data_IF_801971338944
#
_entry.id   IF_801971338944
#
_cell.length_a   1.000
_cell.length_b   1.000
_cell.length_c   1.000
_cell.angle_alpha   90.00
_cell.angle_beta   90.00
_cell.angle_gamma   90.00
#
_symmetry.space_group_name_H-M   'P 1'
#
loop_
_entity.id
_entity.type
_entity.pdbx_description
1 polymer ?
#
# COMPACT_ATOMS: atom_id res chain seq x y z
N UNK A 1 31.04 -5.68 -8.05
CA UNK A 1 30.28 -5.11 -6.85
C UNK A 1 29.32 -5.44 -6.50
N UNK A 2 28.51 -5.28 -5.41
CA UNK A 2 27.65 -5.68 -4.74
C UNK A 2 26.53 -4.31 -5.70
N UNK A 3 24.97 -4.93 -5.95
CA UNK A 3 24.38 -4.22 -6.40
C UNK A 3 23.35 -2.74 -5.21
N UNK A 4 23.34 -1.71 -6.38
CA UNK A 4 22.74 -0.90 -5.69
C UNK A 4 21.37 -1.14 -5.01
N UNK A 5 20.83 -0.63 -3.42
CA UNK A 5 19.38 -0.44 -3.34
C UNK A 5 18.03 -0.52 -4.27
N UNK A 6 18.49 0.01 -5.13
CA UNK A 6 17.64 0.20 -6.30
C UNK A 6 17.36 -0.63 -7.63
N UNK A 7 18.59 -1.06 -7.60
CA UNK A 7 18.67 -2.46 -8.20
C UNK A 7 18.50 -3.76 -8.02
N UNK A 8 18.71 -4.01 -6.69
CA UNK A 8 17.98 -5.36 -5.59
C UNK A 8 16.74 -5.15 -5.73
N UNK A 9 15.84 -3.74 -5.35
CA UNK A 9 14.46 -3.90 -5.40
C UNK A 9 13.54 -4.54 -7.04
N UNK A 10 14.41 -3.21 -7.78
CA UNK A 10 13.82 -3.09 -9.44
C UNK A 10 14.16 -4.89 -9.82
N UNK A 11 15.33 -5.67 -9.70
CA UNK A 11 15.58 -7.31 -9.89
C UNK A 11 14.55 -7.85 -9.32
N UNK A 12 14.08 -7.59 -7.73
CA UNK A 12 13.28 -8.59 -7.20
C UNK A 12 11.73 -8.12 -7.43
N UNK A 13 11.39 -7.19 -8.44
CA UNK A 13 9.73 -7.00 -8.59
C UNK A 13 10.15 -7.54 -10.05
N UNK A 14 11.01 -7.68 -11.11
CA UNK A 14 11.38 -8.10 -12.55
C UNK A 14 11.89 -9.35 -12.11
N UNK A 15 11.63 -10.44 -11.34
CA UNK A 15 12.44 -11.81 -11.03
C UNK A 15 13.77 -11.50 -11.71
N UNK A 16 14.18 -10.68 -11.98
CA UNK A 16 14.99 -10.58 -12.73
C UNK A 16 17.18 -11.24 -11.46
N UNK A 17 17.20 -12.26 -11.05
CA UNK A 17 18.14 -12.38 -10.10
C UNK A 17 18.70 -11.11 -8.90
N UNK A 18 18.29 -10.80 -8.29
CA UNK A 18 18.76 -9.97 -7.24
C UNK A 18 20.04 -10.44 -6.28
N UNK A 19 21.18 -9.75 -6.07
CA UNK A 19 22.52 -10.55 -5.27
C UNK A 19 21.89 -10.57 -3.95
N UNK A 20 21.14 -10.25 -3.28
CA UNK A 20 20.53 -10.05 -2.08
C UNK A 20 19.10 -9.97 -1.69
N UNK A 21 18.08 -10.44 -0.72
CA UNK A 21 17.14 -10.11 -0.76
C UNK A 21 17.09 -8.67 -0.48
N UNK A 22 15.64 -7.58 -0.87
CA UNK A 22 15.61 -6.51 -0.62
C UNK A 22 15.29 -6.31 0.94
N UNK A 23 15.23 -5.39 1.69
CA UNK A 23 14.34 -5.21 3.14
C UNK A 23 14.43 -4.17 3.36
N UNK A 24 13.27 -3.52 4.42
CA UNK A 24 13.28 -2.48 5.14
C UNK A 24 12.70 -2.56 6.71
N UNK A 25 13.92 -2.37 7.35
CA UNK A 25 14.16 -2.07 8.51
C UNK A 25 14.17 -0.55 9.32
N UNK A 26 13.06 -0.15 8.44
CA UNK A 26 12.50 1.18 9.56
C UNK A 26 13.01 2.00 10.86
N UNK A 27 13.04 1.23 11.76
CA UNK A 27 13.74 1.13 12.99
C UNK A 27 15.32 1.23 13.11
N UNK A 28 15.98 1.13 12.13
CA UNK A 28 17.25 0.74 12.18
C UNK A 28 18.00 1.93 11.17
N UNK A 29 16.84 2.71 10.10
CA UNK A 29 17.19 2.98 9.36
C UNK A 29 17.83 2.55 7.93
N UNK A 30 18.11 1.16 7.89
CA UNK A 30 18.04 0.09 6.72
C UNK A 30 17.23 0.55 6.34
N UNK A 31 17.05 0.59 4.93
CA UNK A 31 15.89 0.00 3.68
C UNK A 31 16.83 0.24 2.46
N UNK A 32 15.81 -0.51 1.11
CA UNK A 32 16.49 -0.24 -0.33
C UNK A 32 15.10 0.29 -0.58
N UNK A 33 14.07 0.56 0.05
CA UNK A 33 12.86 1.14 -0.40
C UNK A 33 12.69 2.88 0.37
N UNK A 34 12.54 3.70 -0.52
CA UNK A 34 12.12 4.64 0.44
C UNK A 34 10.57 5.45 0.08
N UNK A 35 10.15 5.77 0.79
CA UNK A 35 8.71 6.83 0.88
C UNK A 35 9.00 7.86 0.62
N UNK A 36 8.41 8.26 -0.33
CA UNK A 36 8.67 9.65 -1.37
C UNK A 36 7.48 10.35 -0.49
N UNK A 37 7.33 11.33 0.14
CA UNK A 37 6.28 11.74 0.99
C UNK A 37 5.68 13.19 -0.31
N UNK A 38 4.40 13.27 -0.38
CA UNK A 38 3.72 14.07 -0.83
C UNK A 38 2.56 14.24 0.02
N UNK A 39 2.12 15.43 -0.17
CA UNK A 39 1.28 16.11 0.89
C UNK A 39 -0.30 16.17 0.66
N UNK A 40 -0.70 14.60 0.96
CA UNK A 40 -2.24 14.37 0.94
C UNK A 40 -2.39 15.53 2.79
N UNK A 41 -3.33 16.41 2.01
CA UNK A 41 -3.67 17.68 3.27
C UNK A 41 -4.57 16.90 4.52
N UNK A 42 -4.28 16.56 5.45
CA UNK A 42 -5.45 16.33 6.47
C UNK A 42 -4.98 14.71 6.91
N UNK A 43 -4.33 14.05 6.08
CA UNK A 43 -4.41 12.79 6.37
C UNK A 43 -2.72 12.62 7.38
N UNK A 44 -3.01 12.01 8.06
CA UNK A 44 -2.37 11.46 9.09
C UNK A 44 -1.12 12.88 9.75
N UNK A 45 -2.26 14.14 9.92
CA UNK A 45 -1.50 15.05 10.69
C UNK A 45 -2.01 14.36 12.22
N UNK A 46 -0.98 13.40 12.72
CA UNK A 46 -0.66 12.54 13.80
C UNK A 46 -0.96 13.79 15.16
N UNK A 47 -0.72 14.89 15.12
CA UNK A 47 -1.06 16.43 16.41
C UNK A 47 -2.33 16.81 16.87
N UNK A 48 -3.27 16.32 15.62
CA UNK A 48 -4.58 16.77 16.03
C UNK A 48 -5.59 15.84 16.12
N UNK A 49 -6.37 15.87 17.58
CA UNK A 49 -7.41 14.72 17.67
C UNK A 49 -8.52 14.76 16.60
N UNK A 50 -8.74 15.89 15.72
CA UNK A 50 -9.41 16.16 14.65
C UNK A 50 -8.76 16.62 13.56
N UNK A 51 -9.52 16.35 12.46
CA UNK A 51 -8.64 17.35 11.23
C UNK A 51 -9.55 16.82 10.24
N UNK A 52 -9.68 17.88 9.16
CA UNK A 52 -10.11 17.12 7.68
C UNK A 52 -9.26 17.27 6.58
N UNK A 53 -9.19 16.02 6.11
CA UNK A 53 -8.55 15.93 4.72
C UNK A 53 -8.97 17.26 3.52
N UNK A 54 -8.05 16.89 2.22
CA UNK A 54 -8.65 17.58 1.33
C UNK A 54 -9.70 17.57 0.54
N UNK A 55 -10.32 16.10 0.71
CA UNK A 55 -11.67 15.66 0.28
C UNK A 55 -13.03 15.91 1.15
N UNK A 56 -12.64 16.63 2.50
CA UNK A 56 -13.65 17.23 3.56
C UNK A 56 -13.95 15.99 4.26
N UNK A 57 -12.86 15.29 4.46
CA UNK A 57 -13.64 14.22 5.10
C UNK A 57 -13.44 14.81 6.88
N UNK A 58 -13.76 14.34 7.55
CA UNK A 58 -13.68 15.06 9.38
C UNK A 58 -12.91 13.49 9.81
N UNK A 59 -11.66 13.36 10.45
CA UNK A 59 -10.91 12.48 10.67
C UNK A 59 -10.97 12.66 12.16
N UNK A 60 -10.89 11.28 13.51
CA UNK A 60 -11.10 11.57 14.49
C UNK A 60 -9.59 10.28 15.32
N UNK A 61 -9.18 10.62 15.82
CA UNK A 61 -8.50 9.90 16.21
C UNK A 61 -8.71 9.52 18.03
N UNK A 62 -7.98 8.65 18.73
CA UNK A 62 -8.24 8.52 19.82
C UNK A 62 -7.18 8.51 20.63
N UNK A 63 -7.08 8.64 21.95
CA UNK A 63 -5.42 8.76 22.46
C UNK A 63 -4.72 7.62 22.62
N UNK A 64 -4.88 6.72 21.42
CA UNK A 64 -3.85 5.83 21.01
C UNK A 64 -3.25 6.23 20.08
N UNK A 65 -1.87 6.43 19.95
CA UNK A 65 -1.08 6.70 18.37
C UNK A 65 -1.38 5.96 17.56
N UNK A 66 -2.45 6.50 16.83
CA UNK A 66 -2.91 5.59 15.38
C UNK A 66 -3.06 6.66 14.23
N UNK A 67 -3.42 6.23 13.15
CA UNK A 67 -3.54 7.44 12.61
C UNK A 67 -5.02 8.26 12.13
N UNK A 68 -5.78 7.11 13.33
CA UNK A 68 -6.98 7.68 13.28
C UNK A 68 -8.78 7.02 12.56
N UNK A 69 -9.86 7.11 12.26
CA UNK A 69 -10.51 7.34 11.24
C UNK A 69 -11.18 8.32 10.59
N UNK A 70 -11.78 8.29 9.62
CA UNK A 70 -13.18 9.32 9.38
C UNK A 70 -14.11 8.62 9.84
N UNK A 71 -14.80 10.02 10.79
CA UNK A 71 -16.08 9.71 10.77
C UNK A 71 -16.79 11.01 10.99
N UNK A 72 -16.47 12.20 9.87
CA UNK A 72 -17.16 12.74 8.66
C UNK A 72 -17.31 12.62 7.31
N UNK A 73 -18.33 12.22 7.07
CA UNK A 73 -18.69 12.06 5.35
C UNK A 73 -19.58 13.02 5.05
N UNK A 74 -18.62 13.66 3.96
CA UNK A 74 -19.45 15.15 3.43
C UNK A 74 -19.96 14.82 2.41
N UNK A 75 -20.76 13.79 2.00
CA UNK A 75 -21.30 12.84 1.00
C UNK A 75 -22.01 12.06 1.87
N UNK A 76 -22.11 11.76 3.07
CA UNK A 76 -23.15 11.34 3.50
C UNK A 76 -24.74 10.63 2.60
N UNK A 77 -25.07 12.41 2.42
CA UNK A 77 -26.49 12.87 1.92
C UNK A 77 -25.56 12.71 0.64
N UNK A 78 -27.03 12.48 -0.86
CA UNK A 78 -26.48 12.84 -1.94
C UNK A 78 -26.58 14.57 -2.01
N UNK A 79 -27.62 14.88 -1.69
CA UNK A 79 -28.03 16.21 -2.00
C UNK A 79 -26.74 17.22 -1.78
N UNK A 80 -26.03 16.93 -0.64
CA UNK A 80 -24.69 17.20 -0.89
C UNK A 80 -23.48 17.44 -1.81
N UNK A 81 -24.00 16.56 -2.82
CA UNK A 81 -23.28 17.13 -4.65
C UNK A 81 -23.58 18.34 -4.98
N UNK A 82 -24.88 18.62 -4.53
CA UNK A 82 -25.30 20.21 -5.42
C UNK A 82 -23.41 21.42 -4.94
N UNK A 83 -23.41 21.28 -3.76
CA UNK A 83 -22.44 22.30 -3.25
C UNK A 83 -21.32 21.69 -2.76
N UNK A 84 -20.88 20.74 -3.40
CA UNK A 84 -19.20 19.81 -3.16
C UNK A 84 -18.39 19.86 -4.01
N UNK A 85 -17.48 20.48 -3.47
CA UNK A 85 -15.99 20.88 -3.86
C UNK A 85 -15.45 19.19 -4.26
N UNK A 86 -14.59 19.18 -5.18
CA UNK A 86 -13.96 18.31 -5.73
C UNK A 86 -12.33 18.78 -5.32
N UNK A 87 -11.10 18.15 -4.76
CA UNK A 87 -9.50 18.52 -4.78
C UNK A 87 -9.25 18.90 -5.94
N UNK A 88 -8.66 19.57 -6.03
CA UNK A 88 -7.97 19.72 -7.31
C UNK A 88 -6.51 19.27 -7.46
N UNK A 89 -6.42 18.19 -8.97
CA UNK A 89 -5.18 17.83 -8.24
C UNK A 89 -3.52 18.59 -8.58
N UNK A 90 -3.79 19.74 -9.48
CA UNK A 90 -2.97 21.00 -9.98
C UNK A 90 -2.25 21.95 -8.65
N UNK A 91 -3.14 21.21 -7.58
CA UNK A 91 -3.30 22.68 -6.30
C UNK A 91 -1.43 21.97 -6.31
N UNK A 92 -0.72 23.23 -5.78
CA UNK A 92 0.68 23.14 -5.79
C UNK A 92 1.29 22.70 -3.98
N UNK A 93 0.43 22.62 -3.30
CA UNK A 93 1.00 22.16 -2.09
C UNK A 93 0.95 20.56 -1.84
N UNK A 94 0.15 19.85 -2.80
CA UNK A 94 0.21 18.80 -2.38
C UNK A 94 1.48 18.21 -2.57
N UNK A 95 3.15 18.98 -3.29
CA UNK A 95 3.93 18.37 -4.30
C UNK A 95 5.31 19.04 -3.25
N UNK A 96 4.83 19.88 -2.65
CA UNK A 96 6.05 20.64 -1.92
C UNK A 96 6.74 19.85 -1.25
N UNK A 97 6.70 18.64 -0.31
CA UNK A 97 7.20 17.78 0.85
C UNK A 97 8.13 16.81 -0.72
N UNK A 98 7.73 16.88 -1.80
CA UNK A 98 8.65 15.79 -3.00
C UNK A 98 9.73 16.73 -3.29
N UNK A 99 9.78 18.01 -3.30
CA UNK A 99 10.81 18.98 -3.86
C UNK A 99 11.96 19.05 -2.81
N UNK A 100 11.89 18.79 -1.48
CA UNK A 100 12.25 19.07 -0.68
C UNK A 100 13.27 17.19 -0.23
N UNK A 101 12.11 16.93 -0.43
CA UNK A 101 12.81 15.16 -0.52
C UNK A 101 13.94 15.21 -1.63
N UNK A 102 13.87 15.23 -2.99
CA UNK A 102 14.71 15.25 -3.71
C UNK A 102 15.70 16.31 -3.43
N UNK A 103 16.10 16.85 -2.85
CA UNK A 103 17.27 18.06 -2.29
C UNK A 103 18.44 17.09 -1.98
N UNK A 104 18.43 15.88 -1.52
CA UNK A 104 19.28 14.79 -1.17
C UNK A 104 19.28 13.49 -2.25
N UNK A 105 20.66 13.60 -2.59
CA UNK A 105 20.36 12.30 -3.89
C UNK A 105 20.58 10.86 -2.27
N UNK A 106 20.37 9.63 -2.80
CA UNK A 106 19.74 8.24 -2.47
C UNK A 106 19.94 7.31 -3.24
N UNK A 107 20.64 6.26 -3.41
CA UNK A 107 20.87 5.06 -3.94
C UNK A 107 19.71 4.25 -3.32
N UNK A 108 18.33 4.80 -3.40
CA UNK A 108 17.41 3.90 -3.14
C UNK A 108 16.49 3.38 -3.96
N UNK A 109 15.52 2.42 -4.21
CA UNK A 109 14.27 2.54 -4.54
C UNK A 109 12.88 3.56 -4.32
N UNK A 110 13.05 4.48 -4.86
CA UNK A 110 12.02 5.38 -4.36
C UNK A 110 10.68 4.95 -4.90
N UNK A 111 9.21 4.98 -4.11
CA UNK A 111 8.17 4.72 -4.18
C UNK A 111 7.35 5.71 -3.41
N UNK A 112 6.45 6.50 -4.51
CA UNK A 112 5.56 7.68 -3.99
C UNK A 112 3.98 6.78 -4.01
N UNK A 113 2.85 7.23 -3.59
CA UNK A 113 1.73 6.94 -3.53
C UNK A 113 0.72 7.80 -2.80
N UNK A 114 -0.85 6.91 -3.33
CA UNK A 114 -1.92 7.51 -2.72
C UNK A 114 -2.55 6.86 -2.00
N UNK A 115 -2.43 7.77 -1.13
CA UNK A 115 -3.31 6.78 0.81
C UNK A 115 -4.98 7.07 0.34
N UNK A 116 -5.64 5.58 0.73
CA UNK A 116 -6.94 5.74 0.67
C UNK A 116 -7.63 5.80 -0.96
N UNK A 117 -7.16 4.98 -2.17
CA UNK A 117 -7.17 4.58 -3.63
C UNK A 117 -8.77 5.17 -4.05
N UNK A 118 -9.28 4.05 -3.61
CA UNK A 118 -11.06 4.29 -4.63
C UNK A 118 -12.06 3.75 -3.45
N UNK A 119 -12.01 2.39 -3.24
CA UNK A 119 -12.84 1.91 -2.35
C UNK A 119 -13.08 2.82 -0.97
N UNK A 120 -11.55 2.99 -0.32
CA UNK A 120 -11.60 3.50 0.90
C UNK A 120 -11.56 5.13 1.02
N UNK A 121 -11.30 5.86 -0.41
CA UNK A 121 -11.99 6.99 -0.40
C UNK A 121 -13.69 7.27 -1.06
N UNK A 122 -13.85 6.35 -1.52
CA UNK A 122 -15.70 6.49 -1.49
C UNK A 122 -16.34 6.26 -0.30
N UNK A 123 -15.60 5.30 0.30
CA UNK A 123 -16.16 5.24 1.76
C UNK A 123 -16.15 6.57 2.57
N UNK A 124 -15.16 6.94 2.86
CA UNK A 124 -14.75 8.55 3.37
C UNK A 124 -15.35 8.86 3.04
N UNK A 125 -15.90 9.45 1.73
CA UNK A 125 -16.82 10.44 1.36
C UNK A 125 -18.18 10.27 1.43
N UNK A 126 -18.85 8.99 1.05
CA UNK A 126 -20.23 8.38 1.91
C UNK A 126 -20.59 8.39 2.86
N UNK A 127 -19.79 6.98 3.82
CA UNK A 127 -19.71 6.16 4.32
C UNK A 127 -19.94 4.70 3.98
N UNK A 128 -19.05 4.19 5.06
CA UNK A 128 -18.78 2.80 4.55
C UNK A 128 -20.62 1.74 4.31
N UNK A 129 -21.44 1.82 4.85
CA UNK A 129 -22.79 1.25 4.59
C UNK A 129 -23.31 1.79 3.43
N UNK A 130 -23.64 2.96 3.43
CA UNK A 130 -23.92 3.68 2.50
C UNK A 130 -23.24 3.59 0.66
N UNK A 131 -22.23 3.16 0.93
CA UNK A 131 -21.18 2.81 -0.19
C UNK A 131 -21.54 1.20 -0.44
N UNK A 132 -21.73 0.63 0.59
CA UNK A 132 -22.09 -0.81 0.32
C UNK A 132 -23.33 -0.77 -0.56
N UNK A 133 -24.31 -0.26 0.19
CA UNK A 133 -25.90 -0.37 -0.81
C UNK A 133 -25.85 0.70 -1.73
N UNK A 134 -25.00 1.73 -2.05
CA UNK A 134 -25.05 2.20 -3.42
C UNK A 134 -24.52 1.43 -4.51
N UNK A 135 -23.86 0.69 -4.50
CA UNK A 135 -22.78 -0.76 -5.35
C UNK A 135 -24.29 -1.32 -5.70
N UNK A 136 -25.52 -1.60 -5.15
CA UNK A 136 -26.28 -1.94 -5.87
C UNK A 136 -28.04 -1.45 -5.96
N UNK A 137 -27.69 -0.08 -5.26
CA UNK A 137 -29.28 0.42 -5.32
C UNK A 137 -29.12 1.52 -6.51
N UNK A 138 -28.07 2.45 -6.38
CA UNK A 138 -27.47 3.64 -7.04
C UNK A 138 -26.28 3.70 -8.14
N UNK A 139 -26.23 2.75 -8.64
CA UNK A 139 -24.90 2.04 -9.36
C UNK A 139 -24.28 3.42 -10.59
N UNK A 140 -25.51 4.23 -11.03
CA UNK A 140 -24.69 4.84 -11.81
C UNK A 140 -24.39 6.11 -10.81
N UNK A 141 -24.84 6.96 -10.17
CA UNK A 141 -24.69 8.15 -9.19
C UNK A 141 -23.17 7.17 -8.26
N UNK A 142 -22.83 6.13 -7.57
CA UNK A 142 -21.87 5.88 -6.83
C UNK A 142 -20.88 5.66 -8.02
N UNK A 143 -21.14 4.69 -9.34
CA UNK A 143 -19.91 4.52 -10.25
C UNK A 143 -19.62 6.06 -11.17
N UNK A 144 -20.52 7.66 -10.82
CA UNK A 144 -20.15 8.85 -11.23
C UNK A 144 -19.41 9.21 -9.91
N UNK A 145 -19.13 8.96 -9.18
CA UNK A 145 -18.30 9.39 -7.82
C UNK A 145 -17.42 8.64 -7.93
N UNK A 146 -17.27 7.11 -8.31
CA UNK A 146 -15.73 6.74 -8.19
C UNK A 146 -15.20 6.88 -9.30
N UNK A 147 -15.53 7.13 -10.57
CA UNK A 147 -14.97 7.39 -11.46
C UNK A 147 -14.23 9.50 -11.27
N UNK A 148 -15.06 10.11 -10.56
CA UNK A 148 -14.26 11.12 -10.01
C UNK A 148 -13.05 10.93 -8.88
N UNK A 149 -12.89 10.35 -8.51
CA UNK A 149 -11.81 9.44 -7.51
C UNK A 149 -11.24 9.44 -8.96
N UNK A 150 -11.11 8.56 -9.20
CA UNK A 150 -10.01 8.02 -10.14
C UNK A 150 -9.54 8.87 -11.10
N UNK A 151 -10.19 10.21 -11.72
CA UNK A 151 -9.73 11.63 -12.41
C UNK A 151 -8.97 11.95 -11.36
N UNK A 152 -9.10 12.43 -10.34
CA UNK A 152 -8.36 12.94 -9.44
C UNK A 152 -7.06 12.19 -9.35
N UNK A 153 -7.14 11.38 -8.95
CA UNK A 153 -5.89 10.26 -8.89
C UNK A 153 -4.84 9.99 -10.09
N UNK A 154 -5.80 9.68 -11.42
CA UNK A 154 -4.93 9.90 -12.37
C UNK A 154 -4.25 11.72 -12.86
N UNK A 155 -4.34 12.61 -12.08
CA UNK A 155 -4.36 13.74 -11.93
C UNK A 155 -3.02 13.90 -11.19
N UNK A 156 -3.15 13.50 -10.55
CA UNK A 156 -1.87 13.40 -9.08
C UNK A 156 -0.72 12.68 -10.02
N UNK A 157 -1.04 11.61 -10.52
CA UNK A 157 0.11 10.67 -11.70
C UNK A 157 0.69 11.18 -11.85
N UNK A 158 -0.33 12.08 -13.14
CA UNK A 158 0.50 12.97 -14.06
C UNK A 158 1.15 14.23 -13.72
N UNK A 159 0.64 14.83 -12.58
CA UNK A 159 1.57 15.86 -12.00
C UNK A 159 2.80 15.40 -11.27
N UNK A 160 2.94 14.52 -10.73
CA UNK A 160 4.15 13.68 -9.88
C UNK A 160 4.87 13.29 -11.06
N UNK A 161 4.51 12.70 -12.34
CA UNK A 161 5.85 12.55 -13.40
C UNK A 161 6.19 13.65 -13.87
N UNK A 162 5.26 14.91 -14.18
CA UNK A 162 5.85 15.92 -14.88
C UNK A 162 6.70 16.50 -14.32
N UNK A 163 6.59 17.01 -12.68
CA UNK A 163 7.46 17.60 -12.37
C UNK A 163 8.53 16.61 -11.65
N UNK A 164 8.63 15.20 -11.58
CA UNK A 164 9.62 14.39 -11.31
C UNK A 164 10.65 13.74 -11.48
N UNK A 165 9.68 13.24 -12.44
CA UNK A 165 9.87 12.21 -14.30
C UNK A 165 10.34 11.01 -13.32
N UNK A 166 11.75 10.24 -13.72
CA UNK A 166 12.26 9.18 -13.37
C UNK A 166 12.64 9.04 -12.58
N UNK A 167 12.49 10.48 -11.20
CA UNK A 167 13.28 10.33 -9.57
C UNK A 167 12.06 9.31 -8.86
N UNK A 168 11.33 8.43 -9.83
CA UNK A 168 10.03 7.72 -8.86
C UNK A 168 10.23 6.45 -9.66
N UNK A 169 10.48 5.28 -9.48
CA UNK A 169 10.03 4.04 -9.78
C UNK A 169 9.16 3.46 -9.18
N UNK A 170 8.34 3.16 -8.49
CA UNK A 170 7.28 2.97 -7.61
C UNK A 170 5.95 3.46 -7.21
N UNK A 171 5.20 3.46 -7.33
CA UNK A 171 3.78 3.98 -6.74
C UNK A 171 2.74 3.23 -6.61
N UNK A 172 2.78 3.63 -5.24
CA UNK A 172 2.17 2.53 -4.17
C UNK A 172 0.47 3.17 -4.16
N UNK A 173 -0.30 2.15 -3.78
CA UNK A 173 -1.58 2.98 -2.82
C UNK A 173 -2.28 1.55 -1.94
N UNK A 174 -3.07 2.54 -0.89
CA UNK A 174 -3.63 1.60 -0.31
C UNK A 174 -5.32 1.42 -0.55
N UNK A 175 -5.79 0.50 -0.67
CA UNK A 175 -6.91 0.35 -0.27
C UNK A 175 -7.71 -1.39 0.23
N UNK A 176 -8.33 -1.13 1.11
CA UNK A 176 -8.41 -2.28 2.13
C UNK A 176 -9.69 -2.75 1.68
N UNK A 177 -9.18 -4.28 1.27
CA UNK A 177 -10.67 -4.78 0.62
C UNK A 177 -11.35 -6.34 1.70
N UNK A 178 -10.84 -6.21 2.95
CA UNK A 178 -11.51 -7.11 3.45
C UNK A 178 -11.21 -7.04 5.04
N UNK A 179 -12.11 -7.87 5.98
CA UNK A 179 -11.52 -8.19 7.18
C UNK A 179 -10.98 -9.40 7.40
N UNK A 180 -10.17 -9.55 8.44
CA UNK A 180 -9.60 -10.62 8.91
C UNK A 180 -10.12 -11.81 8.36
N UNK A 181 -11.50 -12.08 8.21
CA UNK A 181 -12.13 -13.28 7.85
C UNK A 181 -12.95 -13.08 5.98
N UNK A 182 -13.54 -12.36 6.00
CA UNK A 182 -14.56 -11.93 4.61
C UNK A 182 -13.99 -10.84 4.12
N UNK A 183 -14.17 -10.76 2.73
CA UNK A 183 -14.46 -10.16 1.86
C UNK A 183 -15.26 -8.82 2.17
N UNK A 184 -15.59 -8.09 1.80
CA UNK A 184 -16.68 -6.65 1.66
C UNK A 184 -17.66 -6.87 0.79
N UNK A 185 -16.96 -7.23 -0.29
CA UNK A 185 -18.35 -7.23 -1.77
C UNK A 185 -17.40 -8.58 -2.26
N UNK A 186 -18.74 -8.97 -3.33
CA UNK A 186 -18.08 -10.62 -3.97
C UNK A 186 -17.30 -10.15 -4.39
N UNK A 187 -15.80 -11.11 -5.47
CA UNK A 187 -15.23 -10.92 -6.21
C UNK A 187 -16.24 -10.81 -7.78
N UNK A 188 -17.20 -11.15 -8.00
CA UNK A 188 -18.04 -10.70 -9.23
C UNK A 188 -18.28 -9.42 -9.31
N UNK A 189 -18.60 -8.59 -8.18
CA UNK A 189 -19.58 -7.12 -7.38
C UNK A 189 -17.76 -6.49 -8.10
N UNK A 190 -17.13 -6.84 -7.50
CA UNK A 190 -15.43 -6.23 -7.48
C UNK A 190 -15.23 -6.10 -9.37
N UNK A 191 -15.12 -7.33 -9.41
CA UNK A 191 -14.36 -7.37 -11.19
C UNK A 191 -15.33 -6.28 -12.12
N UNK A 192 -16.42 -6.51 -11.78
CA UNK A 192 -17.56 -5.88 -12.81
C UNK A 192 -17.33 -4.05 -12.05
N UNK A 193 -17.66 -3.91 -11.34
CA UNK A 193 -17.00 -2.44 -10.58
C UNK A 193 -15.72 -1.63 -10.81
N UNK A 194 -14.97 -2.31 -9.71
CA UNK A 194 -13.54 -1.83 -8.92
C UNK A 194 -12.60 -2.43 -10.54
N UNK A 195 -12.28 -3.41 -10.89
CA UNK A 195 -11.63 -3.51 -11.75
C UNK A 195 -11.19 -3.07 -13.15
N UNK A 196 -12.14 -2.58 -13.69
CA UNK A 196 -11.71 -1.55 -15.08
C UNK A 196 -11.48 0.05 -14.39
N UNK A 197 -11.90 0.29 -13.29
CA UNK A 197 -10.71 1.52 -12.65
C UNK A 197 -9.54 1.16 -12.08
N UNK A 198 -9.24 0.23 -11.34
CA UNK A 198 -7.78 -0.17 -11.06
C UNK A 198 -7.31 -0.51 -12.42
N UNK A 199 -7.58 -1.03 -13.30
CA UNK A 199 -6.82 -0.82 -14.47
C UNK A 199 -6.61 0.33 -15.27
N UNK A 200 -7.28 1.15 -15.31
CA UNK A 200 -7.22 2.63 -15.83
C UNK A 200 -6.07 3.25 -14.55
N UNK A 201 -5.97 2.92 -13.34
CA UNK A 201 -4.53 3.78 -12.83
C UNK A 201 -3.42 3.13 -13.10
N UNK A 202 -4.09 1.59 -13.08
CA UNK A 202 -2.34 0.84 -12.72
C UNK A 202 -1.40 1.41 -14.19
N UNK A 203 -2.86 1.59 -15.43
CA UNK A 203 -2.38 1.77 -16.51
C UNK A 203 -1.29 3.05 -17.09
N UNK A 204 -1.67 4.02 -16.03
CA UNK A 204 -1.04 5.20 -16.06
C UNK A 204 -0.13 5.03 -15.45
N UNK A 205 0.35 4.47 -14.43
CA UNK A 205 1.69 4.45 -13.82
C UNK A 205 2.47 3.82 -14.52
N UNK A 206 2.04 2.45 -15.40
CA UNK A 206 3.06 1.69 -16.46
C UNK A 206 3.46 2.53 -17.53
N UNK A 207 2.62 3.25 -18.22
CA UNK A 207 2.47 4.27 -18.82
C UNK A 207 3.83 5.32 -18.44
N UNK A 208 4.38 5.65 -17.19
CA UNK A 208 5.30 6.34 -16.45
C UNK A 208 6.32 5.46 -16.24
N UNK A 209 6.44 4.32 -16.20
CA UNK A 209 7.63 3.14 -16.52
C UNK A 209 7.16 3.10 -14.75
N UNK A 210 6.73 3.31 -13.82
CA UNK A 210 6.56 2.90 -12.71
C UNK A 210 6.13 1.48 -12.11
N UNK A 211 6.84 0.62 -11.42
CA UNK A 211 6.35 -0.69 -10.71
C UNK A 211 4.72 0.05 -9.69
N UNK A 212 3.97 -0.84 -10.19
CA UNK A 212 2.82 -0.64 -9.19
C UNK A 212 2.75 -1.64 -7.86
N UNK A 213 2.36 -0.53 -6.75
CA UNK A 213 2.57 -1.51 -5.61
C UNK A 213 1.02 -0.92 -5.03
N UNK A 214 0.29 -2.08 -4.24
CA UNK A 214 -0.58 -1.94 -3.65
C UNK A 214 -0.55 -2.45 -1.74
N UNK A 215 -1.30 -1.93 -0.65
CA UNK A 215 -1.32 -2.27 0.36
C UNK A 215 -3.02 -2.70 0.29
N UNK A 216 -3.22 -3.65 1.19
CA UNK A 216 -4.64 -3.94 1.42
C UNK A 216 -4.50 -4.81 2.76
N UNK A 217 -4.58 -3.89 3.88
CA UNK A 217 -5.22 -5.43 4.76
C UNK A 217 -6.08 -6.16 4.75
N UNK A 218 -6.15 -7.02 6.06
CA UNK A 218 -7.63 -7.91 5.88
C UNK A 218 -7.27 -9.24 4.88
N UNK A 219 -8.40 -10.14 4.40
CA UNK A 219 -8.12 -11.10 3.48
C UNK A 219 -8.67 -10.62 2.47
N UNK A 220 -7.74 -10.42 1.13
CA UNK A 220 -8.25 -10.05 -0.17
C UNK A 220 -7.63 -11.00 -1.41
N UNK A 221 -7.53 -12.33 -0.46
CA UNK A 221 -6.80 -13.34 -1.76
C UNK A 221 -7.66 -13.39 -2.52
N UNK A 222 -8.94 -13.29 -2.76
CA UNK A 222 -10.02 -13.80 -3.89
C UNK A 222 -9.21 -12.68 -5.03
N UNK A 223 -9.25 -11.47 -4.84
CA UNK A 223 -9.22 -10.31 -5.74
C UNK A 223 -7.79 -10.27 -6.34
N UNK A 224 -6.61 -11.37 -5.66
CA UNK A 224 -5.56 -10.88 -6.22
C UNK A 224 -5.46 -11.28 -7.41
N UNK A 225 -5.69 -12.53 -8.17
CA UNK A 225 -6.04 -12.78 -10.00
C UNK A 225 -6.29 -11.55 -10.69
N UNK A 226 -7.06 -10.65 -10.40
CA UNK A 226 -7.95 -9.30 -10.93
C UNK A 226 -6.93 -8.45 -10.73
N UNK A 227 -6.16 -8.50 -9.36
CA UNK A 227 -5.60 -7.02 -9.25
C UNK A 227 -4.33 -7.60 -10.15
N UNK A 228 -3.79 -8.58 -10.18
CA UNK A 228 -2.59 -9.17 -11.38
C UNK A 228 -2.98 -8.99 -12.75
N UNK A 229 -4.27 -9.47 -13.43
CA UNK A 229 -4.82 -9.11 -14.46
C UNK A 229 -4.70 -7.07 -14.87
N UNK A 230 -4.85 -6.30 -13.74
CA UNK A 230 -4.80 -4.69 -13.77
C UNK A 230 -3.69 -4.25 -13.64
N UNK A 231 -2.48 -5.49 -13.60
CA UNK A 231 -1.28 -5.12 -13.93
C UNK A 231 -0.44 -4.63 -12.16
N UNK A 232 -1.03 -5.17 -11.04
CA UNK A 232 -0.46 -5.28 -9.62
C UNK A 232 0.94 -5.81 -9.95
N UNK A 233 2.08 -5.46 -9.66
CA UNK A 233 3.54 -6.21 -9.48
C UNK A 233 3.84 -6.49 -7.90
N UNK A 234 3.51 -5.22 -6.96
CA UNK A 234 3.99 -5.78 -5.35
C UNK A 234 2.54 -5.98 -4.63
N UNK A 235 2.81 -6.41 -3.75
CA UNK A 235 1.35 -6.73 -2.79
C UNK A 235 2.25 -6.46 -1.22
N UNK A 236 1.39 -5.76 -0.48
CA UNK A 236 1.86 -5.83 1.05
C UNK A 236 0.34 -5.40 1.98
N UNK A 237 0.20 -5.81 3.24
CA UNK A 237 1.00 -6.12 4.05
C UNK A 237 1.33 -7.72 3.92
N UNK A 238 0.55 -8.76 3.50
CA UNK A 238 0.14 -10.11 3.21
C UNK A 238 -0.21 -10.43 4.78
N UNK A 239 -1.02 -10.38 5.58
CA UNK A 239 -1.20 -9.86 7.02
C UNK A 239 -1.54 -11.71 7.03
N UNK A 240 -0.84 -11.85 8.47
CA UNK A 240 -0.89 -13.24 8.88
C UNK A 240 -2.07 -13.46 9.33
N UNK A 241 -2.41 -12.62 10.51
CA UNK A 241 -3.49 -12.91 10.95
C UNK A 241 -4.89 -13.28 10.10
N UNK A 242 -4.87 -12.40 8.87
CA UNK A 242 -5.67 -12.45 7.96
C UNK A 242 -5.91 -13.93 6.93
N UNK A 243 -4.68 -14.65 7.15
CA UNK A 243 -4.61 -15.89 6.80
C UNK A 243 -3.72 -16.08 5.40
N UNK A 244 -3.42 -14.65 5.10
CA UNK A 244 -2.15 -14.97 4.72
C UNK A 244 -0.71 -15.57 5.03
N UNK A 245 -0.43 -16.27 3.49
CA UNK A 245 0.96 -17.45 4.36
C UNK A 245 2.01 -17.28 2.53
N UNK A 246 3.02 -16.80 2.71
CA UNK A 246 3.91 -16.53 1.54
C UNK A 246 4.08 -18.05 0.96
N UNK A 247 3.94 -18.92 2.01
CA UNK A 247 4.26 -20.49 1.51
C UNK A 247 3.40 -21.41 0.83
N UNK A 248 2.17 -20.35 0.64
CA UNK A 248 1.26 -21.16 0.34
C UNK A 248 0.80 -20.16 -1.11
N UNK A 249 1.28 -18.54 -1.10
CA UNK A 249 1.27 -18.18 -2.14
C UNK A 249 1.70 -18.29 -2.91
N UNK A 250 3.39 -18.17 -2.76
CA UNK A 250 4.36 -18.21 -3.31
C UNK A 250 4.66 -19.45 -4.58
N UNK A 251 4.11 -20.61 -4.06
CA UNK A 251 3.98 -21.63 -5.13
C UNK A 251 2.90 -21.45 -6.56
N UNK A 252 1.79 -20.70 -5.91
CA UNK A 252 0.88 -19.99 -7.07
C UNK A 252 0.90 -18.79 -7.91
N UNK A 253 1.33 -17.88 -7.30
CA UNK A 253 1.44 -16.34 -7.75
C UNK A 253 2.74 -15.91 -7.62
N UNK A 254 3.69 -16.77 -7.24
CA UNK A 254 5.07 -16.12 -7.00
C UNK A 254 5.75 -15.86 -8.23
N UNK A 255 5.45 -15.98 -9.44
CA UNK A 255 5.84 -15.81 -11.28
C UNK A 255 5.83 -14.57 -11.90
N UNK A 256 4.41 -13.99 -10.77
CA UNK A 256 3.38 -12.67 -11.53
C UNK A 256 3.42 -11.43 -10.45
N UNK A 257 3.86 -12.07 -9.17
CA UNK A 257 3.44 -10.89 -7.60
C UNK A 257 4.68 -11.47 -7.01
N UNK A 258 4.92 -10.02 -6.54
CA UNK A 258 6.06 -9.50 -5.66
C UNK A 258 5.32 -9.41 -4.42
N UNK A 259 6.21 -10.28 -3.46
CA UNK A 259 5.44 -10.51 -1.95
C UNK A 259 6.27 -9.31 -1.02
N UNK A 260 5.94 -8.44 -0.36
CA UNK A 260 6.33 -7.61 0.56
C UNK A 260 5.87 -7.08 1.40
N UNK A 261 6.33 -8.13 2.74
CA UNK A 261 5.82 -8.73 4.12
C UNK A 261 5.45 -9.74 4.04
N UNK A 262 4.30 -10.53 5.10
CA UNK A 262 4.01 -11.46 5.84
C UNK A 262 4.91 -12.29 6.67
N UNK A 263 5.35 -11.45 7.80
CA UNK A 263 6.17 -11.68 8.71
C UNK A 263 5.39 -11.32 9.54
N UNK A 264 5.07 -12.49 10.32
CA UNK A 264 3.81 -12.27 11.44
C UNK A 264 4.55 -11.37 13.16
N UNK A 265 4.26 -10.30 13.07
CA UNK A 265 4.36 -9.11 14.29
C UNK A 265 4.08 -9.86 15.55
N UNK A 266 2.87 -11.12 15.67
CA UNK A 266 2.92 -11.78 16.65
C UNK A 266 3.85 -12.57 17.43
N UNK A 267 4.83 -13.24 16.07
CA UNK A 267 5.74 -14.05 16.46
C UNK A 267 7.01 -13.04 16.25
N UNK A 268 6.90 -12.17 16.00
CA UNK A 268 8.39 -11.53 16.42
C UNK A 268 8.43 -10.71 17.92
N UNK A 269 7.34 -10.97 18.69
CA UNK A 269 7.19 -10.59 20.10
C UNK A 269 6.88 -11.61 20.48
N UNK A 270 6.83 -12.87 19.70
CA UNK A 270 6.80 -14.09 20.91
C UNK A 270 7.98 -15.31 21.01
N UNK A 271 8.81 -16.03 21.57
CA UNK A 271 9.82 -16.36 22.09
C UNK A 271 10.84 -16.35 21.04
N UNK A 272 12.33 -16.31 21.26
CA UNK A 272 12.96 -16.29 20.12
C UNK A 272 13.26 -17.49 19.42
N UNK A 273 12.92 -18.51 19.60
CA UNK A 273 12.71 -19.75 18.75
C UNK A 273 11.18 -19.75 18.09
N UNK A 274 10.36 -19.28 18.19
CA UNK A 274 9.28 -19.09 17.41
C UNK A 274 9.58 -17.85 16.75
N UNK A 275 10.18 -16.68 16.63
CA UNK A 275 10.56 -15.62 15.68
C UNK A 275 11.80 -16.10 14.94
N UNK A 276 12.69 -17.04 15.35
CA UNK A 276 13.65 -17.28 14.33
C UNK A 276 12.82 -18.02 13.24
N UNK A 277 11.91 -18.72 13.66
CA UNK A 277 11.56 -20.32 13.22
C UNK A 277 10.14 -19.74 12.07
N UNK A 278 9.80 -18.28 12.27
CA UNK A 278 8.86 -17.73 11.64
C UNK A 278 9.47 -16.65 10.39
N UNK A 279 10.85 -16.04 10.65
CA UNK A 279 11.60 -15.47 9.62
C UNK A 279 12.61 -16.48 8.60
N UNK A 280 12.90 -17.77 8.93
CA UNK A 280 13.43 -18.79 8.59
C UNK A 280 12.70 -19.37 7.06
N UNK A 281 11.13 -19.88 7.54
CA UNK A 281 10.70 -20.50 7.28
C UNK A 281 9.60 -19.81 6.29
N UNK A 282 9.51 -18.72 6.30
CA UNK A 282 9.01 -18.32 5.05
C UNK A 282 10.01 -17.31 4.31
N UNK A 283 11.15 -16.61 4.66
CA UNK A 283 11.93 -16.44 3.81
C UNK A 283 12.34 -17.51 2.96
N UNK A 284 12.62 -18.56 3.39
CA UNK A 284 13.08 -19.51 2.38
C UNK A 284 11.98 -19.85 1.73
N UNK A 285 11.17 -19.91 2.15
CA UNK A 285 9.32 -20.35 0.99
C UNK A 285 9.60 -18.82 0.13
N UNK A 286 9.51 -17.36 0.76
CA UNK A 286 9.50 -16.77 -0.11
C UNK A 286 10.33 -15.92 -1.40
N UNK A 287 11.52 -16.57 -0.89
CA UNK A 287 12.49 -16.11 -1.66
C UNK A 287 12.99 -16.80 -2.83
N UNK A 288 12.46 -18.14 -2.75
CA UNK A 288 12.35 -19.26 -4.09
C UNK A 288 11.71 -18.31 -5.60
N UNK A 289 12.60 -18.16 -6.58
CA UNK A 289 12.41 -17.78 -8.04
C UNK A 289 12.41 -16.78 -7.50
N UNK A 290 12.89 -15.52 -6.58
CA UNK A 290 12.81 -14.13 -6.61
C UNK A 290 11.13 -13.72 -6.15
N UNK A 291 11.30 -12.19 -6.17
CA UNK A 291 9.98 -11.66 -6.07
C UNK A 291 9.54 -11.32 -4.66
N UNK A 292 10.23 -11.30 -3.35
CA UNK A 292 10.39 -10.99 -2.40
C UNK A 292 10.93 -9.56 -1.78
N UNK A 293 10.32 -8.74 -0.47
CA UNK A 293 10.75 -8.05 0.00
C UNK A 293 10.20 -8.53 1.58
N UNK A 294 11.62 -7.89 2.32
CA UNK A 294 11.26 -8.44 3.27
C UNK A 294 10.80 -7.22 4.20
N UNK A 295 9.64 -7.52 4.96
CA UNK A 295 8.80 -6.52 5.90
C UNK A 295 8.38 -7.21 6.80
N UNK A 296 7.79 -6.94 7.92
CA UNK A 296 6.99 -7.74 8.87
C UNK A 296 5.16 -6.57 8.40
N UNK A 297 4.10 -7.87 8.51
CA UNK A 297 2.66 -8.28 8.15
C UNK A 297 1.87 -6.75 8.46
N UNK A 298 2.46 -6.13 9.64
CA UNK A 298 1.64 -4.84 10.05
C UNK A 298 3.05 -4.03 10.95
N UNK A 299 2.36 -2.65 11.48
CA UNK A 299 3.49 -2.29 12.06
C UNK A 299 4.17 -3.03 13.60
N UNK A 300 5.10 -2.83 13.73
CA UNK A 300 6.37 -3.45 14.46
C UNK A 300 5.63 -3.12 15.88
N UNK A 301 4.87 -4.08 17.25
CA UNK A 301 4.29 -3.98 18.28
C UNK A 301 5.91 -3.59 18.79
N UNK A 302 4.89 -2.31 20.40
CA UNK A 302 6.26 -2.36 21.28
C UNK A 302 6.84 -3.16 21.81
N UNK A 303 6.36 -4.33 22.08
CA UNK A 303 6.95 -4.89 22.72
C UNK A 303 8.22 -5.69 22.06
N UNK A 304 8.18 -5.55 20.93
CA UNK A 304 9.28 -6.19 20.09
C UNK A 304 10.99 -5.04 20.15
N UNK A 305 11.79 -5.17 21.30
CA UNK A 305 12.78 -4.44 21.75
C UNK A 305 13.79 -4.17 20.84
N UNK A 306 14.23 -2.83 20.73
CA UNK A 306 15.20 -2.57 19.56
C UNK A 306 16.59 -3.72 19.33
N UNK A 307 16.83 -4.61 20.59
CA UNK A 307 17.49 -5.59 20.33
C UNK A 307 17.09 -6.92 19.79
N UNK A 308 16.01 -7.20 19.77
CA UNK A 308 15.34 -8.33 19.53
C UNK A 308 14.84 -7.78 18.07
N UNK A 309 14.84 -6.89 17.63
CA UNK A 309 14.69 -5.96 16.27
C UNK A 309 15.68 -6.50 15.50
N UNK A 310 17.21 -5.73 15.83
CA UNK A 310 18.20 -6.26 15.31
C UNK A 310 18.36 -7.45 14.89
N UNK A 311 18.14 -8.16 16.10
CA UNK A 311 18.44 -9.87 16.16
C UNK A 311 17.65 -10.50 14.77
N UNK A 312 16.43 -9.76 14.60
CA UNK A 312 15.47 -10.16 13.71
C UNK A 312 16.10 -9.55 12.08
N UNK A 313 16.67 -8.50 11.49
CA UNK A 313 17.91 -8.30 11.10
C UNK A 313 19.02 -9.20 10.61
N UNK A 314 19.63 -9.92 11.47
CA UNK A 314 20.76 -11.02 11.43
C UNK A 314 19.70 -12.20 10.73
N UNK A 315 19.28 -12.74 11.67
CA UNK A 315 18.01 -13.50 11.04
C UNK A 315 17.60 -13.43 9.30
N UNK A 316 17.46 -12.48 9.01
CA UNK A 316 17.06 -12.03 7.77
C UNK A 316 17.81 -12.35 6.70
N UNK A 317 18.85 -11.49 6.88
CA UNK A 317 20.31 -11.55 6.40
C UNK A 317 21.04 -13.32 6.15
N UNK A 318 20.76 -14.24 7.47
CA UNK A 318 21.07 -15.51 7.83
C UNK A 318 20.47 -16.15 6.44
N UNK A 319 18.96 -15.98 6.58
CA UNK A 319 18.49 -16.65 6.05
C UNK A 319 17.89 -15.95 4.18
N UNK A 320 18.23 -14.84 4.09
CA UNK A 320 17.74 -14.29 2.92
C UNK A 320 19.03 -14.12 1.66
N UNK A 321 20.27 -14.76 1.99
CA UNK A 321 21.13 -15.09 0.98
C UNK A 321 20.15 -16.12 -0.21
N UNK A 322 20.97 -15.45 -1.10
CA UNK A 322 20.51 -16.45 -2.70
C UNK A 322 21.46 -17.75 -3.02
#
# INVERSE_FOLDING_TARGET
MPMSSYEVVRRAIEFDQPDRLPVRFDWLGITDVRSVPWNQIGTGNIAEKHSVDEWGCGWERSDMPNMGQVKGHPLADWLALETFTFPDPETPAFYKNMEQFFEVEEDTYRCTGIFMLLFERMHALRGFENTLLDLYAERERIGWLADKVVDFDLGIIRNIHERFGNRIQGFGFTDDWGTERDLFISPELWAAFFKPRYKRIFDACHAQGWHVWMHSCGNCEAYLEDLIECGLEVIQPLQASAGFDVRNLKPRLGARLTFFGNIDVRKMSASEKECEEEIRDKIAAAKEGYGYIYHSDHSVPPEVTFDRYRRIMDWVEKYGAY
#
